data_IF_874535202095
#
_entry.id   IF_874535202095
#
_cell.length_a   1.000
_cell.length_b   1.000
_cell.length_c   1.000
_cell.angle_alpha   90.00
_cell.angle_beta   90.00
_cell.angle_gamma   90.00
#
_symmetry.space_group_name_H-M   'P 1'
#
loop_
_entity.id
_entity.type
_entity.pdbx_description
1 polymer ?
#
# COMPACT_ATOMS: atom_id res chain seq x y z
N UNK A 1 -0.63 2.84 20.96
CA UNK A 1 0.29 2.35 19.80
C UNK A 1 -0.83 1.51 19.21
N UNK A 2 -1.98 0.34 19.86
CA UNK A 2 -2.84 -0.09 18.93
C UNK A 2 -3.68 0.46 18.11
N UNK A 3 -3.97 2.03 19.01
CA UNK A 3 -5.00 2.39 18.19
C UNK A 3 -4.60 3.21 17.18
N UNK A 4 -3.22 3.30 16.93
CA UNK A 4 -2.74 4.41 15.84
C UNK A 4 -2.89 3.36 14.64
N UNK A 5 -2.47 1.86 14.73
CA UNK A 5 -2.42 0.76 13.70
C UNK A 5 -3.95 0.77 13.45
N UNK A 6 -4.68 0.58 14.29
CA UNK A 6 -6.08 0.56 14.18
C UNK A 6 -6.70 1.72 13.46
N UNK A 7 -6.04 2.57 13.53
CA UNK A 7 -6.47 4.33 12.60
C UNK A 7 -6.13 3.93 11.69
N UNK A 8 -4.65 3.71 11.49
CA UNK A 8 -4.23 3.93 10.12
C UNK A 8 -4.91 2.65 8.80
N UNK A 9 -5.44 1.70 9.41
CA UNK A 9 -5.57 0.59 8.85
C UNK A 9 -7.01 0.97 8.09
N UNK A 10 -7.99 1.62 9.07
CA UNK A 10 -9.35 2.42 8.70
C UNK A 10 -9.60 3.16 7.84
N UNK A 11 -8.13 3.97 7.67
CA UNK A 11 -7.67 5.19 6.74
C UNK A 11 -7.00 4.78 5.33
N UNK A 12 -6.80 3.28 5.76
CA UNK A 12 -5.98 2.81 4.42
C UNK A 12 -7.68 2.02 3.53
N UNK A 13 -8.34 1.85 4.37
CA UNK A 13 -10.02 1.51 3.89
C UNK A 13 -10.53 2.24 3.49
N UNK A 14 -10.71 3.31 3.54
CA UNK A 14 -11.48 4.73 3.44
C UNK A 14 -11.17 5.23 1.81
N UNK A 15 -9.48 4.81 2.19
CA UNK A 15 -8.90 5.65 0.54
C UNK A 15 -8.70 4.43 -0.30
N UNK A 16 -8.82 3.43 -0.24
CA UNK A 16 -8.93 2.51 -1.08
C UNK A 16 -10.52 2.46 -1.54
N UNK A 17 -11.58 2.52 -1.13
CA UNK A 17 -13.15 2.25 -0.84
C UNK A 17 -13.16 3.28 -2.33
N UNK A 18 -12.80 4.64 -1.63
CA UNK A 18 -12.76 5.80 -2.08
C UNK A 18 -11.87 6.14 -3.95
N UNK A 19 -10.92 5.26 -3.70
CA UNK A 19 -10.93 5.35 -5.52
C UNK A 19 -11.69 3.98 -6.05
N UNK A 20 -12.09 2.54 -5.43
CA UNK A 20 -12.79 2.09 -5.72
C UNK A 20 -14.20 2.70 -6.36
N UNK A 21 -14.74 3.77 -5.86
CA UNK A 21 -15.97 4.36 -6.38
C UNK A 21 -15.47 5.55 -7.28
N UNK A 22 -14.38 5.76 -7.19
CA UNK A 22 -14.15 6.55 -8.11
C UNK A 22 -13.68 6.00 -9.51
N UNK A 23 -13.26 4.54 -9.38
CA UNK A 23 -12.83 3.89 -10.66
C UNK A 23 -13.76 2.71 -11.19
N UNK A 24 -14.67 2.44 -10.16
CA UNK A 24 -15.34 1.54 -10.63
C UNK A 24 -14.92 0.67 -11.71
N UNK A 25 -13.87 -0.44 -11.02
CA UNK A 25 -13.23 -1.32 -12.04
C UNK A 25 -13.96 -2.31 -12.22
N UNK A 26 -15.04 -2.88 -11.46
CA UNK A 26 -15.67 -4.09 -11.63
C UNK A 26 -14.58 -5.21 -10.81
N UNK A 27 -14.71 -6.27 -11.83
CA UNK A 27 -13.43 -7.58 -11.07
C UNK A 27 -11.81 -7.04 -11.56
N UNK A 28 -10.93 -6.94 -10.48
CA UNK A 28 -9.88 -6.77 -10.58
C UNK A 28 -9.09 -8.14 -10.45
N UNK A 29 -8.20 -7.89 -11.57
CA UNK A 29 -6.65 -8.69 -11.19
C UNK A 29 -5.60 -8.10 -10.76
N UNK A 30 -4.84 -9.19 -10.29
CA UNK A 30 -3.71 -8.70 -9.42
C UNK A 30 -2.98 -7.69 -10.17
N UNK A 31 -2.24 -7.37 -11.43
CA UNK A 31 -1.74 -6.15 -12.01
C UNK A 31 -2.09 -5.34 -12.00
N UNK A 32 -3.30 -5.31 -12.41
CA UNK A 32 -4.34 -3.97 -12.45
C UNK A 32 -4.79 -3.27 -11.04
N UNK A 33 -4.98 -4.16 -10.67
CA UNK A 33 -5.46 -4.17 -9.10
C UNK A 33 -3.56 -3.03 -8.09
N UNK A 34 -2.77 -3.72 -8.64
CA UNK A 34 -1.71 -2.53 -8.47
C UNK A 34 -1.47 -1.53 -9.04
N UNK A 35 -2.00 -1.26 -10.51
CA UNK A 35 -2.16 -0.10 -11.02
C UNK A 35 -3.08 0.80 -10.29
N UNK A 36 -4.01 0.41 -9.73
CA UNK A 36 -5.10 0.67 -9.26
C UNK A 36 -4.94 1.46 -7.68
N UNK A 37 -3.80 0.91 -6.97
CA UNK A 37 -3.19 0.98 -5.35
C UNK A 37 -2.38 1.89 -6.22
N UNK A 38 -1.75 1.68 -6.91
CA UNK A 38 -0.53 3.17 -6.99
C UNK A 38 -1.44 4.02 -7.38
N UNK A 39 -2.60 4.55 -8.21
CA UNK A 39 -2.77 5.91 -8.01
C UNK A 39 -3.45 6.55 -6.43
N UNK A 40 -4.54 5.58 -6.41
CA UNK A 40 -4.17 5.99 -4.51
C UNK A 40 -3.41 6.18 -3.67
N UNK A 41 -2.76 5.23 -3.90
CA UNK A 41 -0.83 5.73 -2.52
C UNK A 41 -0.70 6.84 -3.54
N UNK A 42 -0.38 7.57 -4.54
CA UNK A 42 -0.01 8.66 -5.15
C UNK A 42 -0.61 9.43 -4.46
N UNK A 43 -2.07 9.59 -4.25
CA UNK A 43 -2.65 10.92 -3.85
C UNK A 43 -2.45 10.90 -2.20
N UNK A 44 -1.65 10.24 -1.83
CA UNK A 44 -1.53 10.03 -0.31
C UNK A 44 -0.25 10.32 -0.07
N UNK A 45 0.39 10.73 -0.91
CA UNK A 45 1.67 11.74 -0.69
C UNK A 45 3.14 10.28 -0.68
N UNK A 46 2.42 9.08 -0.99
CA UNK A 46 3.46 7.98 -1.65
C UNK A 46 4.29 8.34 -2.90
N UNK A 47 5.40 7.36 -3.37
CA UNK A 47 5.80 8.11 -4.91
C UNK A 47 5.84 5.92 -5.44
N UNK A 48 5.13 5.47 -5.39
CA UNK A 48 4.71 4.31 -5.98
C UNK A 48 6.00 3.95 -7.01
N UNK A 49 6.37 2.92 -7.30
CA UNK A 49 7.23 2.37 -8.46
C UNK A 49 6.81 1.07 -8.64
N UNK A 50 6.69 0.50 -9.96
CA UNK A 50 6.37 -0.88 -10.16
C UNK A 50 7.90 -1.36 -10.45
N UNK A 51 8.29 -1.94 -9.67
CA UNK A 51 9.31 -2.96 -9.54
C UNK A 51 9.18 -3.93 -10.91
N UNK A 52 8.22 -4.96 -10.68
CA UNK A 52 7.82 -6.14 -11.56
C UNK A 52 6.20 -5.98 -11.68
N UNK A 53 5.46 -6.43 -12.65
CA UNK A 53 4.50 -6.20 -12.90
C UNK A 53 3.65 -6.72 -11.49
N UNK A 54 4.56 -7.82 -10.36
CA UNK A 54 3.33 -7.90 -8.99
C UNK A 54 4.32 -7.30 -7.95
N UNK A 55 5.21 -6.33 -8.06
CA UNK A 55 5.98 -5.66 -7.04
C UNK A 55 5.36 -4.58 -6.85
N UNK A 56 4.89 -3.40 -5.97
CA UNK A 56 5.04 -2.02 -6.05
C UNK A 56 5.72 -1.76 -4.98
N UNK A 57 6.44 -0.90 -5.20
CA UNK A 57 7.25 -0.26 -3.62
C UNK A 57 7.26 1.14 -4.16
N UNK A 58 7.58 1.41 -2.74
CA UNK A 58 7.16 3.40 -2.77
C UNK A 58 8.64 3.78 -2.70
N UNK A 59 9.17 4.42 -3.24
CA UNK A 59 10.31 5.30 -3.43
C UNK A 59 10.73 6.40 -2.12
N UNK A 60 9.41 6.79 -1.53
CA UNK A 60 9.33 7.52 -0.16
C UNK A 60 8.92 7.09 0.83
N UNK A 61 9.33 7.35 2.01
CA UNK A 61 7.96 7.62 3.08
C UNK A 61 7.33 8.73 3.61
N UNK A 62 6.41 9.12 3.67
CA UNK A 62 5.40 10.47 3.85
C UNK A 62 5.64 10.42 4.70
N UNK A 63 6.06 9.62 5.86
CA UNK A 63 6.18 9.97 7.40
C UNK A 63 7.64 10.36 7.88
N UNK A 64 8.46 10.49 6.88
CA UNK A 64 9.88 10.29 7.08
C UNK A 64 10.09 11.35 8.42
N UNK A 65 9.65 11.97 8.85
CA UNK A 65 10.40 12.91 10.06
C UNK A 65 9.89 12.08 11.21
N UNK A 66 8.62 11.11 11.36
CA UNK A 66 8.37 10.61 12.76
C UNK A 66 9.43 8.74 12.09
N UNK A 67 9.75 8.67 10.93
CA UNK A 67 9.77 7.41 10.87
C UNK A 67 11.13 7.48 11.29
N UNK A 68 12.13 8.47 11.71
CA UNK A 68 13.66 8.09 12.25
C UNK A 68 13.14 8.09 13.59
N UNK A 69 12.27 8.95 14.56
CA UNK A 69 12.02 8.75 15.78
C UNK A 69 11.42 7.81 16.08
N UNK A 70 10.87 6.68 15.45
CA UNK A 70 10.00 5.84 15.55
C UNK A 70 9.63 4.83 14.63
N UNK A 71 10.70 4.14 13.99
CA UNK A 71 11.07 3.62 12.81
C UNK A 71 9.35 2.44 13.18
N UNK A 72 9.49 1.50 14.14
CA UNK A 72 8.90 0.14 14.39
C UNK A 72 7.13 0.95 14.22
N UNK A 73 7.04 1.76 15.00
CA UNK A 73 5.35 2.15 14.82
C UNK A 73 5.33 2.85 13.45
N UNK A 74 6.03 3.39 12.65
CA UNK A 74 5.39 4.14 11.18
C UNK A 74 5.60 3.09 10.37
N UNK A 75 6.86 2.27 10.37
CA UNK A 75 6.57 1.03 9.70
C UNK A 75 5.27 0.03 9.70
N UNK A 76 4.67 -0.07 10.93
CA UNK A 76 3.64 -0.87 11.14
C UNK A 76 2.42 -0.28 11.27
N UNK A 77 2.18 1.06 10.94
CA UNK A 77 1.36 1.90 10.34
C UNK A 77 0.78 2.19 9.27
N UNK A 78 2.70 2.10 8.26
CA UNK A 78 2.01 2.04 6.93
C UNK A 78 1.64 0.72 6.23
N UNK A 79 2.02 -0.30 6.80
CA UNK A 79 1.54 -1.55 6.52
C UNK A 79 0.52 -1.83 7.07
N UNK A 80 -0.15 -1.12 7.94
CA UNK A 80 -1.88 -1.53 8.18
C UNK A 80 -2.93 -0.27 7.15
N UNK A 81 -1.85 0.43 6.76
CA UNK A 81 -2.54 1.58 5.78
C UNK A 81 -2.65 0.92 4.27
N UNK A 82 -1.43 0.52 3.88
CA UNK A 82 -1.35 -0.18 2.45
C UNK A 82 -2.66 -1.43 2.46
N UNK A 83 -2.66 -2.72 3.85
CA UNK A 83 -3.32 -3.25 3.69
C UNK A 83 -4.44 -3.14 3.57
N UNK A 84 -4.91 -1.91 4.01
CA UNK A 84 -6.33 -1.21 3.83
C UNK A 84 -6.79 -1.20 2.77
N UNK A 85 -5.57 -0.31 2.17
CA UNK A 85 -5.96 0.00 0.64
C UNK A 85 -6.24 -0.78 -0.05
N UNK A 86 -5.50 -2.02 -0.22
CA UNK A 86 -5.81 -3.31 -0.60
C UNK A 86 -7.12 -3.96 -0.61
N UNK A 87 -7.56 -3.63 0.75
CA UNK A 87 -8.87 -4.71 0.89
C UNK A 87 -9.86 -3.35 0.50
N UNK A 88 -9.90 -1.92 0.39
CA UNK A 88 -10.95 -1.12 0.34
C UNK A 88 -11.10 -1.02 -0.98
N UNK A 89 -9.75 -1.29 -1.97
CA UNK A 89 -9.82 -1.47 -3.68
C UNK A 89 -10.26 -2.97 -3.67
N UNK A 90 -10.68 -4.18 -3.07
CA UNK A 90 -10.86 -5.29 -3.24
C UNK A 90 -10.12 -6.31 -4.50
N UNK A 91 -8.83 -6.15 -3.96
CA UNK A 91 -7.49 -6.48 -5.10
C UNK A 91 -7.31 -7.64 -4.13
N UNK A 92 -7.28 -8.89 -5.33
CA UNK A 92 -7.17 -10.30 -4.35
C UNK A 92 -5.66 -10.29 -5.15
N UNK A 93 -4.91 -11.06 -4.05
CA UNK A 93 -4.07 -11.81 -4.39
C UNK A 93 -2.90 -10.69 -3.83
N UNK A 94 -2.69 -9.33 -3.21
CA UNK A 94 -1.68 -8.37 -2.81
C UNK A 94 -1.32 -8.70 -1.58
N UNK A 95 -0.59 -8.73 -0.93
CA UNK A 95 -0.40 -8.58 0.25
C UNK A 95 1.13 -7.53 0.72
N UNK A 96 1.27 -6.75 1.55
CA UNK A 96 2.09 -6.41 2.24
C UNK A 96 3.60 -7.05 2.83
N UNK A 97 4.84 -6.77 2.49
CA UNK A 97 5.65 -7.10 3.21
C UNK A 97 6.76 -6.17 3.68
N UNK A 98 7.52 -6.81 4.62
CA UNK A 98 8.52 -5.71 5.29
C UNK A 98 9.59 -6.01 4.12
N UNK A 99 10.53 -4.43 4.07
CA UNK A 99 11.81 -4.92 3.32
C UNK A 99 12.72 -3.89 4.12
N UNK A 100 14.04 -3.97 3.65
CA UNK A 100 14.99 -2.85 4.03
C UNK A 100 14.44 -1.86 3.72
N UNK A 101 14.69 -0.29 3.63
CA UNK A 101 14.32 0.72 3.19
C UNK A 101 15.34 1.23 2.51
N UNK A 102 15.77 1.48 1.00
CA UNK A 102 16.56 1.99 0.36
C UNK A 102 16.56 3.48 0.16
N UNK A 103 17.38 4.32 0.57
CA UNK A 103 17.25 5.59 0.41
C UNK A 103 16.08 6.42 0.82
N UNK A 104 16.02 6.24 1.66
CA UNK A 104 15.02 7.21 2.28
C UNK A 104 13.54 6.56 2.13
N UNK A 105 13.25 5.43 0.98
CA UNK A 105 12.59 4.85 0.87
C UNK A 105 11.11 3.96 1.83
N UNK A 106 10.16 3.42 1.71
CA UNK A 106 9.64 2.98 2.51
C UNK A 106 9.99 1.32 3.05
N UNK A 107 9.86 1.09 4.36
CA UNK A 107 10.18 -0.15 4.71
C UNK A 107 9.15 -1.42 4.47
N UNK A 108 8.32 -0.70 3.39
CA UNK A 108 7.01 -1.96 3.15
C UNK A 108 6.65 -1.54 1.74
N UNK A 109 6.48 -2.63 1.21
CA UNK A 109 6.22 -3.15 0.10
C UNK A 109 4.66 -4.06 -0.56
N UNK A 110 4.37 -3.90 -1.51
CA UNK A 110 2.98 -5.10 -2.03
C UNK A 110 3.86 -5.76 -2.89
N UNK A 111 3.57 -6.88 -2.51
CA UNK A 111 3.96 -8.23 -3.42
C UNK A 111 3.03 -9.10 -3.94
N UNK A 112 2.09 -8.83 -5.15
CA UNK A 112 0.87 -9.99 -5.77
C UNK A 112 1.45 -11.39 -6.01
N UNK A 113 0.45 -12.34 -5.90
CA UNK A 113 0.42 -13.51 -6.17
C UNK A 113 0.98 -13.33 -7.98
N UNK A 114 2.00 -14.11 -8.75
CA UNK A 114 2.00 -14.52 -10.24
C UNK A 114 0.86 -14.95 -9.78
N UNK A 115 0.35 -14.41 -10.96
CA UNK A 115 -1.09 -14.99 -11.62
C UNK A 115 -0.68 -15.93 -12.71
N UNK A 116 0.13 -17.07 -11.97
CA UNK A 116 0.03 -17.98 -13.18
C UNK A 116 -1.23 -18.59 -13.50
N UNK A 117 -1.91 -18.39 -13.46
CA UNK A 117 -3.08 -19.08 -13.79
C UNK A 117 -3.99 -17.91 -14.10
N UNK A 118 -3.50 -17.13 -13.39
CA UNK A 118 -4.78 -16.13 -13.34
C UNK A 118 -4.83 -15.38 -14.55
#
# INVERSE_FOLDING_TARGET
RAAALREAGAHGAEAGAAGRERSRPGRLGTERGLTLTSTVLARHGFEPNRETPVCLRMRNCPFQPLARRAPDLVCGMTDRFLTGVVEGLEVPGVSTARVAPRDGGCCVELRGTESAGS
#
